data_IF_796012271124
#
_entry.id   IF_796012271124
#
_cell.length_a   1.000
_cell.length_b   1.000
_cell.length_c   1.000
_cell.angle_alpha   90.00
_cell.angle_beta   90.00
_cell.angle_gamma   90.00
#
_symmetry.space_group_name_H-M   'P 1'
#
loop_
_entity.id
_entity.type
_entity.pdbx_description
1 polymer ?
#
# COMPACT_ATOMS: atom_id res chain seq x y z
N UNK A 1 8.24 -15.12 18.04
CA UNK A 1 7.51 -13.51 17.33
C UNK A 1 8.18 -12.98 17.05
N UNK A 2 8.62 -12.71 16.01
CA UNK A 2 9.28 -11.13 15.56
C UNK A 2 8.44 -10.19 15.63
N UNK A 3 8.11 -8.86 16.42
CA UNK A 3 7.65 -7.90 16.48
C UNK A 3 8.38 -6.96 15.05
N UNK A 4 8.37 -7.25 13.92
CA UNK A 4 9.04 -6.67 13.14
C UNK A 4 8.18 -4.87 13.10
N UNK A 5 8.19 -3.86 13.32
CA UNK A 5 7.56 -2.96 13.75
C UNK A 5 8.29 -2.48 11.65
N UNK A 6 7.47 -2.84 10.98
CA UNK A 6 8.06 -2.42 9.40
C UNK A 6 6.52 -1.17 9.48
N UNK A 7 7.42 -0.22 8.77
CA UNK A 7 6.86 0.70 8.33
C UNK A 7 6.19 1.03 6.70
N UNK A 8 5.20 1.75 6.21
CA UNK A 8 5.39 1.73 5.14
C UNK A 8 6.37 2.04 4.25
N UNK A 9 7.14 2.96 4.59
CA UNK A 9 8.38 3.54 3.41
C UNK A 9 9.44 1.73 3.69
N UNK A 10 9.13 1.38 4.69
CA UNK A 10 10.37 -0.12 4.36
C UNK A 10 9.44 -0.86 3.40
N UNK A 11 7.96 -1.21 3.94
CA UNK A 11 7.83 -2.14 2.66
C UNK A 11 8.21 -1.57 1.18
N UNK A 12 7.49 -0.41 1.01
CA UNK A 12 7.83 0.13 -0.42
C UNK A 12 9.28 -0.07 -0.66
N UNK A 13 10.36 0.19 -0.03
CA UNK A 13 11.70 -0.29 -0.25
C UNK A 13 12.31 -1.72 -0.69
N UNK A 14 11.35 -2.58 0.29
CA UNK A 14 11.27 -3.79 -0.15
C UNK A 14 10.26 -4.32 -1.35
N UNK A 15 9.24 -3.83 -1.45
CA UNK A 15 9.09 -3.93 -2.99
C UNK A 15 9.83 -3.29 -4.27
N UNK A 16 10.62 -2.06 -4.11
CA UNK A 16 11.56 -1.76 -5.07
C UNK A 16 12.48 -2.61 -5.08
N UNK A 17 13.19 -3.25 -4.60
CA UNK A 17 14.14 -4.52 -4.51
C UNK A 17 13.54 -5.56 -5.66
N UNK A 18 12.53 -5.55 -5.55
CA UNK A 18 11.72 -6.84 -6.49
C UNK A 18 12.00 -8.19 -5.97
N UNK A 19 12.47 -8.79 -4.79
CA UNK A 19 13.17 -9.80 -4.29
C UNK A 19 11.75 -10.71 -4.05
N UNK A 20 10.45 -9.68 -3.83
CA UNK A 20 8.75 -10.28 -3.71
C UNK A 20 8.23 -10.65 -5.06
N UNK A 21 7.25 -11.83 -4.01
CA UNK A 21 6.01 -12.45 -5.25
C UNK A 21 5.09 -11.30 -4.94
N UNK A 22 4.13 -11.49 -6.28
CA UNK A 22 3.20 -10.88 -6.41
C UNK A 22 2.46 -11.11 -5.42
N UNK A 23 2.04 -12.20 -4.92
CA UNK A 23 1.85 -12.66 -3.62
C UNK A 23 2.02 -11.83 -2.48
N UNK A 24 2.99 -12.23 -2.21
CA UNK A 24 3.55 -11.02 -1.29
C UNK A 24 3.41 -10.06 -1.00
N UNK A 25 3.62 -9.05 -1.94
CA UNK A 25 3.30 -7.98 -2.29
C UNK A 25 1.92 -7.60 -2.31
N UNK A 26 1.22 -8.72 -2.93
CA UNK A 26 -0.15 -8.58 -2.63
C UNK A 26 -0.54 -8.09 -1.17
N UNK A 27 -0.02 -9.50 -0.04
CA UNK A 27 -0.40 -9.19 0.95
C UNK A 27 0.35 -7.52 1.94
N UNK A 28 1.11 -7.37 1.01
CA UNK A 28 1.68 -6.11 1.90
C UNK A 28 0.38 -4.80 1.53
N UNK A 29 0.14 -4.87 0.36
CA UNK A 29 -0.92 -4.14 0.07
C UNK A 29 -2.34 -4.17 1.27
N UNK A 30 -2.42 -5.35 1.52
CA UNK A 30 -3.69 -5.79 2.26
C UNK A 30 -3.47 -5.20 3.75
N UNK A 31 -2.20 -5.46 4.11
CA UNK A 31 -1.81 -4.79 5.79
C UNK A 31 -1.48 -3.32 5.53
N UNK A 32 -1.46 -2.42 4.18
CA UNK A 32 -1.99 -1.18 4.24
C UNK A 32 -3.18 -0.67 4.40
N UNK A 33 -4.19 -1.30 3.75
CA UNK A 33 -5.68 -1.45 3.62
C UNK A 33 -6.12 -1.57 4.83
N UNK A 34 -5.80 -2.58 5.78
CA UNK A 34 -6.00 -2.76 7.47
C UNK A 34 -5.53 -1.89 8.19
N UNK A 35 -4.09 -1.48 8.14
CA UNK A 35 -3.91 0.10 8.48
C UNK A 35 -4.67 1.27 8.22
N UNK A 36 -5.08 1.16 7.26
CA UNK A 36 -6.05 2.52 6.90
C UNK A 36 -7.44 3.19 7.47
N UNK A 37 -7.97 1.45 7.67
CA UNK A 37 -8.79 1.27 8.26
C UNK A 37 -8.87 1.40 9.86
N UNK A 38 -7.74 1.40 10.18
CA UNK A 38 -7.51 1.69 11.85
C UNK A 38 -7.03 3.25 12.33
N UNK A 39 -6.63 3.90 10.81
CA UNK A 39 -6.12 5.04 10.73
C UNK A 39 -7.22 5.97 10.70
N UNK A 40 -8.47 5.34 9.76
CA UNK A 40 -9.32 6.34 9.30
C UNK A 40 -9.82 7.39 9.72
N UNK A 41 -10.36 6.90 11.12
CA UNK A 41 -10.57 8.53 12.21
C UNK A 41 -9.62 9.79 12.69
N UNK A 42 -8.34 9.05 12.87
CA UNK A 42 -7.75 10.18 13.20
C UNK A 42 -7.20 10.69 11.55
N UNK A 43 -6.85 10.36 10.47
CA UNK A 43 -6.83 10.64 9.00
C UNK A 43 -7.67 11.60 8.48
N UNK A 44 -9.47 11.53 8.76
CA UNK A 44 -10.26 12.19 8.77
C UNK A 44 -10.28 13.69 9.68
N UNK A 45 -9.30 13.69 10.58
CA UNK A 45 -9.62 14.73 11.32
C UNK A 45 -8.41 15.52 10.90
N UNK A 46 -7.37 14.93 10.38
CA UNK A 46 -5.99 15.70 9.95
C UNK A 46 -5.71 15.56 8.43
N UNK A 47 -6.96 14.95 7.05
CA UNK A 47 -7.15 15.45 6.06
C UNK A 47 -8.45 16.10 5.58
N UNK A 48 -8.69 16.27 4.38
CA UNK A 48 -9.87 16.90 3.94
C UNK A 48 -10.37 15.45 3.79
N UNK A 49 -11.53 15.21 3.38
CA UNK A 49 -12.29 14.23 2.70
C UNK A 49 -11.92 13.60 1.58
N UNK A 50 -11.54 14.46 0.58
CA UNK A 50 -10.90 14.10 -0.73
C UNK A 50 -9.25 13.29 -0.78
N UNK A 51 -8.79 13.49 0.25
CA UNK A 51 -7.95 13.20 -0.02
C UNK A 51 -8.00 11.10 0.95
N UNK A 52 -9.26 11.57 2.09
CA UNK A 52 -9.67 9.84 1.96
C UNK A 52 -10.24 8.86 1.31
N UNK A 53 -10.84 9.46 0.42
CA UNK A 53 -11.15 8.86 -0.79
C UNK A 53 -10.25 8.49 -1.81
N UNK A 54 -9.30 9.59 -2.06
CA UNK A 54 -7.95 9.68 -2.57
C UNK A 54 -7.34 7.95 -2.05
N UNK A 55 -6.72 7.94 -0.58
CA UNK A 55 -5.70 6.86 -0.43
C UNK A 55 -7.03 5.52 -0.58
N UNK A 56 -8.25 5.50 -0.53
CA UNK A 56 -9.02 4.05 -0.52
C UNK A 56 -8.67 4.14 -2.07
N UNK A 57 -8.91 4.70 -2.73
CA UNK A 57 -8.94 4.44 -4.09
C UNK A 57 -7.24 3.87 -5.10
N UNK A 58 -6.65 4.42 -3.93
CA UNK A 58 -5.21 4.11 -4.69
C UNK A 58 -4.86 2.79 -3.67
N UNK A 59 -5.25 2.13 -2.78
CA UNK A 59 -5.15 1.22 -2.09
C UNK A 59 -6.25 -0.08 -2.96
N UNK A 60 -7.33 0.47 -3.44
CA UNK A 60 -8.42 -0.64 -4.48
C UNK A 60 -7.08 -0.87 -5.90
N UNK A 61 -7.11 0.25 -6.42
CA UNK A 61 -5.96 0.17 -7.35
C UNK A 61 -5.13 -0.97 -7.09
N UNK A 62 -3.92 -0.45 -6.79
CA UNK A 62 -2.82 -1.43 -6.32
C UNK A 62 -3.08 -3.04 -5.62
N UNK A 63 -4.10 -3.12 -5.08
CA UNK A 63 -4.94 -4.60 -5.27
C UNK A 63 -5.23 -5.45 -5.94
N UNK A 64 -5.96 -4.62 -7.00
CA UNK A 64 -6.86 -5.29 -8.08
C UNK A 64 -6.21 -5.60 -9.20
N UNK A 65 -4.64 -4.54 -9.28
CA UNK A 65 -3.84 -4.62 -10.03
C UNK A 65 -3.09 -6.09 -10.16
N UNK A 66 -2.34 -5.91 -8.59
CA UNK A 66 -1.74 -7.16 -8.29
C UNK A 66 -2.50 -8.80 -8.29
N UNK A 67 -3.53 -8.41 -7.65
CA UNK A 67 -4.61 -9.66 -7.86
C UNK A 67 -4.54 -10.52 -9.45
N UNK A 68 -4.74 -9.45 -10.47
CA UNK A 68 -4.94 -9.54 -11.90
C UNK A 68 -3.27 -10.39 -12.20
N UNK A 69 -2.29 -9.91 -11.40
CA UNK A 69 -1.17 -10.62 -12.32
C UNK A 69 -0.86 -12.22 -11.51
N UNK A 70 -1.91 -11.97 -10.54
CA UNK A 70 -1.99 -13.50 -9.40
C UNK A 70 -2.43 -14.38 -10.64
N UNK A 71 -4.20 -14.21 -10.55
CA UNK A 71 -4.77 -14.71 -11.45
C UNK A 71 -4.61 -14.92 -13.03
N UNK A 72 -3.76 -14.02 -13.18
CA UNK A 72 -3.53 -14.20 -14.90
C UNK A 72 -2.30 -15.22 -15.06
N UNK A 73 -2.07 -16.08 -13.83
CA UNK A 73 -0.57 -16.89 -14.16
C UNK A 73 0.44 -16.64 -15.05
N UNK A 74 0.90 -15.06 -14.92
CA UNK A 74 2.39 -14.77 -15.85
C UNK A 74 2.03 -14.34 -17.24
N UNK A 75 0.00 -14.27 -17.13
CA UNK A 75 -0.25 -13.46 -18.88
C UNK A 75 -0.40 -11.82 -18.60
N UNK A 76 -0.07 -11.33 -17.40
CA UNK A 76 -0.11 -10.02 -16.91
C UNK A 76 1.39 -9.35 -16.58
N UNK A 77 1.99 -8.24 -16.54
CA UNK A 77 3.56 -8.06 -16.51
C UNK A 77 3.79 -7.42 -15.14
N UNK A 78 4.07 -8.29 -14.31
CA UNK A 78 4.25 -8.29 -12.78
C UNK A 78 4.96 -7.07 -12.64
N UNK A 79 6.53 -6.73 -13.49
CA UNK A 79 6.72 -5.34 -13.21
C UNK A 79 6.45 -4.38 -13.24
N UNK A 80 5.76 -3.64 -14.43
CA UNK A 80 4.54 -3.00 -14.54
C UNK A 80 3.77 -2.63 -13.97
N UNK A 81 3.17 -3.70 -13.05
CA UNK A 81 1.72 -4.04 -12.37
C UNK A 81 2.95 -3.44 -10.61
N UNK A 82 3.90 -3.82 -10.29
CA UNK A 82 4.47 -3.65 -9.76
C UNK A 82 5.16 -2.26 -9.41
N UNK A 83 5.44 -1.17 -10.57
CA UNK A 83 5.78 0.05 -10.89
C UNK A 83 4.41 0.75 -10.43
N UNK A 84 3.62 0.32 -11.04
CA UNK A 84 2.83 1.32 -10.76
C UNK A 84 1.59 1.05 -9.52
N UNK A 85 2.48 0.09 -8.63
CA UNK A 85 1.42 -0.28 -7.32
C UNK A 85 2.44 0.31 -6.71
N UNK A 86 3.96 0.58 -6.78
CA UNK A 86 4.68 0.85 -5.68
C UNK A 86 4.34 2.56 -5.97
N UNK A 87 4.34 3.27 -6.72
CA UNK A 87 3.61 4.53 -7.49
C UNK A 87 2.27 5.00 -6.69
N UNK A 88 1.52 4.26 -6.53
CA UNK A 88 0.11 4.42 -5.59
C UNK A 88 0.47 4.56 -4.14
N UNK A 89 1.44 3.88 -3.47
CA UNK A 89 1.61 3.57 -2.15
C UNK A 89 2.53 4.72 -2.06
N UNK A 90 3.39 5.44 -2.67
CA UNK A 90 4.64 6.41 -2.83
C UNK A 90 3.42 7.63 -2.26
N UNK A 91 2.38 7.90 -2.90
CA UNK A 91 1.14 8.55 -3.01
C UNK A 91 0.79 8.67 -1.77
N UNK A 92 0.02 7.02 -1.30
CA UNK A 92 -0.42 6.96 0.14
C UNK A 92 0.52 7.53 1.23
N UNK A 93 1.84 7.32 1.03
CA UNK A 93 3.16 7.57 2.29
C UNK A 93 3.08 9.26 2.37
N UNK A 94 2.94 9.80 1.01
CA UNK A 94 2.38 11.74 1.12
C UNK A 94 1.53 12.01 1.60
N UNK A 95 0.94 11.10 2.08
CA UNK A 95 -0.48 11.90 2.51
C UNK A 95 -0.64 11.52 3.64
N UNK A 96 -0.26 10.38 4.44
CA UNK A 96 -0.04 10.39 6.10
C UNK A 96 1.43 11.12 6.44
N UNK A 97 2.19 11.00 6.05
CA UNK A 97 3.53 12.39 6.05
C UNK A 97 2.28 14.11 6.77
N UNK A 98 1.68 14.26 5.36
CA UNK A 98 0.83 15.46 5.33
C UNK A 98 0.53 15.14 6.87
N UNK A 99 -0.48 13.98 6.87
CA UNK A 99 -1.40 14.52 8.34
C UNK A 99 -0.65 13.87 9.38
N UNK A 100 0.66 13.92 9.55
CA UNK A 100 1.16 13.51 10.58
C UNK A 100 0.72 11.74 11.38
N UNK A 101 0.12 11.25 10.93
CA UNK A 101 -0.22 9.98 11.41
C UNK A 101 0.88 9.07 11.12
N UNK A 102 1.11 8.64 11.83
CA UNK A 102 2.35 6.65 11.98
C UNK A 102 1.73 5.89 10.82
N UNK A 103 3.62 5.98 10.18
CA UNK A 103 3.28 5.10 9.04
C UNK A 103 3.77 3.65 9.53
N UNK A 104 3.74 3.25 10.73
CA UNK A 104 4.12 2.11 11.55
C UNK A 104 3.18 0.62 11.32
N UNK A 105 2.97 -0.44 10.67
CA UNK A 105 2.12 -1.27 10.64
C UNK A 105 2.48 -2.17 11.67
N UNK A 106 1.17 -1.40 12.41
CA UNK A 106 0.76 -2.49 13.95
C UNK A 106 -0.98 -2.77 13.56
#
# INVERSE_FOLDING_TARGET
>A
MSNVNTTLEEIIQRMKSRELSAEENYSHVVAIEEKFKKDLDVLFEKLAGGHIHEIQSKIGFAKNLLNLVIESKGAFDYKKALESTITQLEDILELYQKSGVSTQMS
#
